data_IF_376616768786
#
_entry.id   IF_376616768786
#
_cell.length_a   1.000
_cell.length_b   1.000
_cell.length_c   1.000
_cell.angle_alpha   90.00
_cell.angle_beta   90.00
_cell.angle_gamma   90.00
#
_symmetry.space_group_name_H-M   'P 1'
#
loop_
_entity.id
_entity.type
_entity.pdbx_description
1 polymer ?
#
# COMPACT_ATOMS: atom_id res chain seq x y z
N UNK A 1 20.25 -23.64 10.16
CA UNK A 1 18.96 -23.53 11.09
C UNK A 1 17.85 -23.91 10.94
N UNK A 2 17.21 -24.57 11.81
CA UNK A 2 15.84 -25.53 11.27
C UNK A 2 15.03 -24.75 11.48
N UNK A 3 13.83 -24.21 10.23
CA UNK A 3 13.02 -23.02 10.57
C UNK A 3 11.82 -23.42 10.85
N UNK A 4 10.68 -22.47 11.14
CA UNK A 4 9.57 -22.53 11.96
C UNK A 4 8.80 -23.88 11.12
N UNK A 5 8.51 -24.85 12.06
CA UNK A 5 7.94 -26.64 11.75
C UNK A 5 6.66 -25.81 11.35
N UNK A 6 5.79 -25.45 11.80
CA UNK A 6 4.29 -24.53 11.59
C UNK A 6 4.18 -23.35 11.93
N UNK A 7 3.37 -22.75 11.69
CA UNK A 7 2.60 -20.54 12.22
C UNK A 7 2.09 -21.38 13.08
N UNK A 8 2.35 -21.56 14.14
CA UNK A 8 1.10 -21.59 15.48
C UNK A 8 0.95 -20.39 15.96
N UNK A 9 0.10 -19.97 16.21
CA UNK A 9 -0.52 -18.78 17.01
C UNK A 9 -1.73 -18.50 17.63
N UNK A 10 -1.88 -17.37 18.23
CA UNK A 10 -3.27 -17.18 19.00
C UNK A 10 -4.27 -16.48 18.17
N UNK A 11 -4.11 -15.96 16.92
CA UNK A 11 -4.85 -14.87 16.11
C UNK A 11 -5.85 -16.14 15.74
N UNK A 12 -7.32 -14.96 15.04
CA UNK A 12 -8.30 -15.41 14.40
C UNK A 12 -8.30 -16.08 13.44
N UNK A 13 -6.68 -16.10 12.53
CA UNK A 13 -6.70 -16.92 11.21
C UNK A 13 -5.51 -17.64 11.52
N UNK A 14 -5.89 -18.89 10.78
CA UNK A 14 -4.89 -19.77 10.78
C UNK A 14 -4.75 -20.46 9.41
N UNK A 15 -3.12 -20.27 9.07
CA UNK A 15 -2.76 -20.80 7.88
C UNK A 15 -2.66 -22.29 7.62
N UNK A 16 -4.15 -22.48 6.57
CA UNK A 16 -4.27 -23.85 5.58
C UNK A 16 -3.59 -24.41 5.46
N UNK A 17 -2.78 -23.88 4.14
CA UNK A 17 -2.21 -23.79 2.67
C UNK A 17 -1.31 -22.85 2.30
N UNK A 18 -0.01 -22.82 2.13
CA UNK A 18 0.62 -22.29 1.20
C UNK A 18 1.01 -22.86 -0.26
N UNK A 19 1.05 -22.09 -1.00
CA UNK A 19 1.46 -22.86 -2.36
C UNK A 19 2.54 -21.54 -2.81
N UNK A 20 3.96 -21.91 -2.97
CA UNK A 20 4.65 -20.68 -3.00
C UNK A 20 4.56 -20.57 -4.97
N UNK A 21 4.76 -18.87 -4.91
CA UNK A 21 4.57 -17.93 -5.81
C UNK A 21 2.73 -18.55 -6.72
N UNK A 22 1.75 -18.97 -5.77
CA UNK A 22 0.65 -19.42 -6.09
C UNK A 22 -0.31 -18.40 -5.42
N UNK A 23 -0.50 -19.19 -4.25
CA UNK A 23 -1.32 -18.64 -3.00
C UNK A 23 -1.19 -19.01 -1.72
N UNK A 24 -1.93 -18.38 -0.83
CA UNK A 24 -1.93 -18.55 0.49
C UNK A 24 -3.29 -18.87 0.87
N UNK A 25 -3.42 -19.54 2.14
CA UNK A 25 -5.01 -20.38 2.13
C UNK A 25 -5.42 -19.81 3.76
N UNK A 26 -6.00 -18.95 4.56
CA UNK A 26 -6.33 -18.76 5.99
C UNK A 26 -7.71 -19.46 5.90
N UNK A 27 -7.65 -19.95 7.33
CA UNK A 27 -9.06 -20.48 7.73
C UNK A 27 -9.26 -19.65 8.93
N UNK A 28 -11.00 -19.18 9.84
CA UNK A 28 -10.85 -18.34 11.00
C UNK A 28 -10.60 -19.55 11.86
N UNK A 29 -10.03 -19.31 12.85
CA UNK A 29 -9.47 -20.27 14.18
C UNK A 29 -11.07 -20.29 14.90
N UNK A 30 -11.44 -21.50 14.49
CA UNK A 30 -13.23 -21.91 15.11
C UNK A 30 -12.69 -21.95 17.26
N UNK A 31 -11.21 -21.57 17.55
CA UNK A 31 -11.38 -22.01 19.06
C UNK A 31 -10.74 -20.52 18.98
N UNK A 32 -10.86 -19.24 18.37
CA UNK A 32 -10.33 -17.96 18.95
C UNK A 32 -11.25 -17.43 20.10
N UNK A 33 -10.27 -17.03 20.83
CA UNK A 33 -11.04 -16.35 22.23
C UNK A 33 -11.48 -15.35 22.67
N UNK A 34 -11.49 -14.28 21.47
CA UNK A 34 -12.09 -13.06 20.93
C UNK A 34 -13.38 -13.50 19.55
N UNK A 35 -13.70 -12.27 19.42
CA UNK A 35 -14.93 -12.01 18.47
C UNK A 35 -14.25 -12.95 17.19
N UNK A 36 -15.70 -13.77 16.84
CA UNK A 36 -15.40 -14.81 15.55
C UNK A 36 -15.59 -13.49 14.54
N UNK A 37 -14.75 -13.53 13.19
CA UNK A 37 -14.55 -13.41 12.27
C UNK A 37 -15.62 -13.44 11.65
N UNK A 38 -16.68 -12.89 10.95
CA UNK A 38 -17.73 -13.45 9.82
C UNK A 38 -17.32 -14.09 8.58
N UNK A 39 -16.17 -13.96 8.31
CA UNK A 39 -15.47 -14.83 7.18
C UNK A 39 -14.94 -16.09 7.60
N UNK A 40 -15.02 -17.12 6.93
CA UNK A 40 -14.57 -18.43 7.30
C UNK A 40 -13.21 -18.77 6.44
N UNK A 41 -13.00 -18.25 5.41
CA UNK A 41 -11.96 -18.48 4.47
C UNK A 41 -11.33 -17.31 4.04
N UNK A 42 -10.06 -17.11 3.97
CA UNK A 42 -9.51 -15.56 2.69
C UNK A 42 -8.59 -16.97 2.06
N UNK A 43 -8.31 -16.42 0.89
CA UNK A 43 -7.73 -16.73 -0.28
C UNK A 43 -5.95 -15.40 -0.85
N UNK A 44 -5.23 -15.24 -0.58
CA UNK A 44 -4.20 -14.37 -0.94
C UNK A 44 -3.87 -14.72 -2.55
N UNK A 45 -4.15 -14.53 -3.81
CA UNK A 45 -3.69 -14.87 -4.60
C UNK A 45 -2.34 -14.24 -4.96
N UNK A 46 -1.39 -14.86 -5.37
CA UNK A 46 0.72 -14.03 -5.64
C UNK A 46 0.14 -13.61 -6.65
N UNK A 47 -0.26 -12.47 -6.74
CA UNK A 47 -0.18 -11.77 -8.42
C UNK A 47 0.76 -10.04 -8.16
N UNK A 48 2.16 -10.30 -8.67
CA UNK A 48 3.04 -9.53 -8.38
C UNK A 48 2.79 -8.31 -9.12
N UNK A 49 2.10 -8.39 -10.18
CA UNK A 49 2.19 -7.32 -11.54
C UNK A 49 0.66 -6.46 -11.13
N UNK A 50 0.71 -4.89 -10.90
CA UNK A 50 -0.21 -3.86 -10.75
C UNK A 50 -1.95 -4.18 -12.01
N UNK A 51 -1.50 -4.09 -12.60
CA UNK A 51 -1.98 -4.47 -13.81
C UNK A 51 -2.73 -5.71 -13.89
N UNK A 52 -1.98 -7.11 -14.24
CA UNK A 52 -2.71 -8.28 -13.41
C UNK A 52 -4.14 -8.41 -12.33
N UNK A 53 -3.64 -7.69 -10.86
CA UNK A 53 -4.21 -7.34 -9.60
C UNK A 53 -5.71 -6.88 -10.32
N UNK A 54 -5.47 -5.56 -10.86
CA UNK A 54 -7.10 -4.97 -11.64
C UNK A 54 -7.66 -5.69 -13.19
N UNK A 55 -7.49 -6.30 -13.54
CA UNK A 55 -7.62 -7.32 -14.25
C UNK A 55 -8.53 -8.34 -13.53
N UNK A 56 -7.72 -9.20 -12.30
CA UNK A 56 -8.22 -10.13 -11.54
C UNK A 56 -9.51 -9.60 -11.27
N UNK A 57 -9.55 -8.29 -10.77
CA UNK A 57 -10.78 -7.90 -9.64
C UNK A 57 -11.57 -7.28 -10.95
N UNK A 58 -11.13 -7.15 -11.75
CA UNK A 58 -12.28 -6.79 -12.95
C UNK A 58 -13.43 -7.79 -13.33
N UNK A 59 -12.43 -8.88 -13.85
CA UNK A 59 -13.34 -10.49 -14.05
C UNK A 59 -14.18 -10.95 -12.81
N UNK A 60 -13.81 -10.75 -11.63
CA UNK A 60 -14.28 -11.62 -10.36
C UNK A 60 -13.35 -12.86 -9.95
N UNK A 61 -11.99 -12.72 -10.33
CA UNK A 61 -11.23 -13.88 -9.83
C UNK A 61 -10.85 -13.25 -8.42
N UNK A 62 -11.17 -12.09 -7.74
CA UNK A 62 -10.84 -11.60 -6.78
C UNK A 62 -11.87 -10.53 -6.37
N UNK A 63 -12.08 -10.80 -4.97
CA UNK A 63 -13.35 -9.98 -4.39
C UNK A 63 -12.91 -8.77 -4.03
N UNK A 64 -11.35 -8.93 -3.40
CA UNK A 64 -11.00 -7.74 -2.99
C UNK A 64 -9.64 -7.09 -2.78
N UNK A 65 -9.15 -5.72 -2.92
CA UNK A 65 -7.90 -5.66 -3.15
C UNK A 65 -7.59 -4.50 -1.82
N UNK A 66 -6.59 -4.65 -1.20
CA UNK A 66 -6.54 -3.73 0.07
C UNK A 66 -4.63 -3.69 -0.01
N UNK A 67 -4.33 -2.79 -0.23
CA UNK A 67 -2.90 -2.15 0.05
C UNK A 67 -3.02 -0.49 0.13
N UNK A 68 -1.55 -0.23 -0.34
CA UNK A 68 -0.92 1.01 -0.27
C UNK A 68 -1.21 1.82 -2.27
N UNK A 69 -0.35 3.03 -2.40
CA UNK A 69 -0.79 3.45 -3.13
C UNK A 69 -0.03 2.58 -4.73
N UNK A 70 0.88 1.49 -4.50
CA UNK A 70 1.24 0.22 -5.45
C UNK A 70 0.57 -0.70 -5.36
N UNK A 71 -1.19 -0.37 -4.84
CA UNK A 71 -1.85 -1.70 -5.70
C UNK A 71 -2.26 -2.13 -6.78
N UNK A 72 -2.84 -1.10 -7.15
CA UNK A 72 -3.48 -1.05 -8.93
C UNK A 72 -2.80 0.09 -9.33
N UNK A 73 -2.37 -0.02 -10.72
CA UNK A 73 -2.54 1.42 -11.53
C UNK A 73 -3.52 2.71 -11.37
N UNK A 74 -2.99 4.14 -10.64
CA UNK A 74 -3.79 4.75 -10.40
C UNK A 74 -4.93 5.08 -11.03
N UNK A 75 -4.92 5.32 -12.48
CA UNK A 75 -5.67 5.58 -13.61
C UNK A 75 -6.62 4.26 -13.64
N UNK A 76 -6.54 3.31 -13.31
CA UNK A 76 -7.52 1.94 -13.16
C UNK A 76 -8.10 2.20 -12.05
N UNK A 77 -7.82 2.60 -11.05
CA UNK A 77 -8.12 2.94 -9.82
C UNK A 77 -9.35 4.67 -9.48
N UNK A 78 -8.71 5.28 -10.63
CA UNK A 78 -9.78 6.94 -10.52
C UNK A 78 -10.76 6.14 -11.64
N UNK A 79 -10.79 5.59 -12.61
CA UNK A 79 -11.65 4.58 -13.61
C UNK A 79 -13.00 3.88 -12.42
N UNK A 80 -12.34 2.84 -11.62
CA UNK A 80 -12.81 2.18 -11.10
C UNK A 80 -13.98 3.02 -9.91
N UNK A 81 -13.51 4.49 -9.12
CA UNK A 81 -14.50 5.13 -8.43
C UNK A 81 -15.50 5.54 -9.21
N UNK A 82 -15.42 6.09 -10.59
CA UNK A 82 -16.65 6.52 -11.56
C UNK A 82 -17.65 5.43 -12.14
N UNK A 83 -17.64 4.25 -11.58
CA UNK A 83 -18.16 3.07 -12.18
C UNK A 83 -18.82 2.39 -10.72
N UNK A 84 -19.85 2.56 -11.14
CA UNK A 84 -21.37 2.41 -10.16
C UNK A 84 -21.39 0.43 -10.11
N UNK A 85 -20.70 -0.04 -10.59
CA UNK A 85 -20.52 -1.62 -10.46
C UNK A 85 -19.50 -2.00 -9.34
N UNK A 86 -18.71 -1.27 -9.10
CA UNK A 86 -17.37 -1.44 -7.90
C UNK A 86 -17.52 -0.12 -6.97
N UNK A 87 -16.96 -0.89 -6.08
CA UNK A 87 -16.75 -0.14 -4.46
C UNK A 87 -15.26 0.31 -4.21
N UNK A 88 -14.91 1.54 -4.46
CA UNK A 88 -13.66 1.94 -4.30
C UNK A 88 -13.56 2.92 -2.86
N UNK A 89 -12.17 3.24 -1.65
CA UNK A 89 -12.14 3.58 -0.94
C UNK A 89 -10.45 4.44 -0.79
N UNK A 90 -10.48 5.31 -0.24
CA UNK A 90 -9.38 5.78 -0.37
C UNK A 90 -9.42 6.74 1.39
N UNK A 91 -7.80 6.01 1.97
CA UNK A 91 -7.70 6.31 3.49
C UNK A 91 -7.33 8.01 3.34
N UNK A 92 -7.15 8.70 4.44
CA UNK A 92 -6.73 9.53 4.79
C UNK A 92 -4.49 9.06 4.82
N UNK A 93 -3.88 9.80 4.54
CA UNK A 93 -2.85 9.10 4.23
C UNK A 93 -2.11 8.71 5.73
N UNK A 94 -1.27 7.86 5.13
CA UNK A 94 -0.99 6.95 6.00
C UNK A 94 0.96 6.94 6.10
N UNK A 95 1.39 7.32 5.53
CA UNK A 95 3.20 7.07 5.32
C UNK A 95 3.85 8.44 4.48
N UNK A 96 4.52 8.42 4.49
CA UNK A 96 5.55 9.71 3.79
C UNK A 96 6.29 8.84 2.90
N UNK A 97 6.11 8.85 1.49
CA UNK A 97 7.14 8.52 0.50
C UNK A 97 8.40 9.65 0.05
N UNK A 98 9.28 9.19 0.24
CA UNK A 98 10.80 9.82 -0.48
C UNK A 98 11.36 9.26 -0.99
N UNK A 99 12.66 10.02 -1.56
CA UNK A 99 13.78 9.59 -1.33
C UNK A 99 14.85 9.84 -0.67
N UNK A 100 15.56 8.49 -0.26
CA UNK A 100 16.52 8.60 0.64
C UNK A 100 17.86 9.04 0.15
N UNK A 101 18.40 10.22 0.36
CA UNK A 101 19.80 10.71 -0.46
C UNK A 101 20.87 10.34 0.88
N UNK A 102 21.68 9.39 0.03
CA UNK A 102 22.51 8.90 0.82
C UNK A 102 23.88 9.87 0.99
N UNK A 103 24.08 10.13 2.05
CA UNK A 103 25.31 11.35 2.74
C UNK A 103 26.57 11.11 2.35
N UNK A 104 26.95 10.11 2.60
CA UNK A 104 28.39 8.85 2.58
C UNK A 104 28.88 8.79 1.20
N UNK A 105 28.00 9.21 0.26
CA UNK A 105 28.38 8.73 -1.26
C UNK A 105 28.09 10.14 -2.02
N UNK A 106 29.60 10.28 -2.78
CA UNK A 106 29.27 10.99 -3.81
C UNK A 106 28.25 10.98 -4.59
N UNK A 107 27.68 11.95 -5.40
CA UNK A 107 27.66 13.21 -5.56
C UNK A 107 26.53 14.22 -3.77
N UNK A 108 25.77 13.03 -3.37
CA UNK A 108 24.79 13.19 -2.46
C UNK A 108 25.38 13.73 -1.61
N UNK A 109 26.84 13.25 -1.18
CA UNK A 109 27.65 13.87 0.14
C UNK A 109 27.55 15.19 0.28
N UNK A 110 27.68 16.07 -0.73
CA UNK A 110 27.52 17.39 -0.72
C UNK A 110 25.81 18.05 -0.07
N UNK A 111 26.13 18.91 1.25
CA UNK A 111 25.07 19.68 1.04
C UNK A 111 23.91 20.48 0.11
N UNK A 112 24.76 21.30 -0.26
CA UNK A 112 24.28 21.77 -1.59
C UNK A 112 23.46 21.09 -2.56
N UNK A 113 24.18 19.97 -2.84
CA UNK A 113 23.96 18.97 -3.88
C UNK A 113 22.28 18.25 -3.52
N UNK A 114 22.04 18.11 -2.44
CA UNK A 114 20.97 17.64 -1.65
C UNK A 114 19.89 18.97 -1.24
N UNK A 115 20.22 20.10 -1.23
CA UNK A 115 19.14 21.38 -1.41
C UNK A 115 18.72 21.55 -2.96
N UNK A 116 19.67 21.28 -3.81
CA UNK A 116 19.37 22.16 -4.63
C UNK A 116 17.87 20.77 -5.91
N UNK A 117 18.63 19.12 -5.52
CA UNK A 117 17.52 18.22 -5.62
C UNK A 117 16.41 18.35 -4.92
N UNK A 118 16.03 18.67 -4.05
CA UNK A 118 15.32 18.67 -3.14
C UNK A 118 14.40 20.45 -3.93
N UNK A 119 14.84 21.03 -4.73
CA UNK A 119 14.16 22.30 -4.66
C UNK A 119 13.84 22.00 -6.68
N UNK A 120 14.55 20.92 -7.12
CA UNK A 120 14.40 20.52 -8.65
C UNK A 120 13.40 19.44 -8.88
N UNK A 121 12.79 19.14 -7.97
CA UNK A 121 11.63 18.18 -7.77
C UNK A 121 10.13 19.20 -7.77
N UNK A 122 9.55 19.42 -9.17
CA UNK A 122 8.32 19.83 -8.77
C UNK A 122 7.39 18.70 -8.09
N UNK A 123 6.98 18.81 -7.09
CA UNK A 123 6.00 18.01 -5.88
C UNK A 123 4.95 17.48 -6.78
N UNK A 124 4.03 18.88 -6.99
CA UNK A 124 2.83 19.32 -7.12
C UNK A 124 2.22 18.66 -8.76
N UNK A 125 3.12 19.13 -10.03
CA UNK A 125 3.26 18.04 -11.37
C UNK A 125 3.49 16.61 -10.94
N UNK A 126 4.36 16.14 -10.15
CA UNK A 126 4.64 14.92 -10.30
C UNK A 126 3.60 13.90 -9.58
N UNK A 127 2.44 14.52 -8.45
CA UNK A 127 1.54 14.26 -7.67
C UNK A 127 0.36 14.15 -8.76
N UNK A 128 0.06 15.39 -9.70
CA UNK A 128 -0.88 15.51 -10.37
C UNK A 128 -0.92 14.29 -11.59
N UNK A 129 0.73 14.41 -12.02
CA UNK A 129 0.53 13.19 -13.15
C UNK A 129 0.66 11.70 -12.73
N UNK A 130 1.53 11.55 -12.29
CA UNK A 130 1.87 10.39 -11.51
C UNK A 130 0.50 9.84 -10.62
N UNK A 131 0.49 10.57 -9.93
CA UNK A 131 -0.31 10.05 -8.89
C UNK A 131 -1.86 10.11 -8.75
N UNK A 132 -2.06 10.79 -9.91
CA UNK A 132 -3.87 11.00 -9.79
C UNK A 132 -4.65 11.68 -9.15
N UNK A 133 -3.88 12.48 -8.73
CA UNK A 133 -4.72 13.67 -7.78
C UNK A 133 -5.09 13.65 -6.28
N UNK A 134 -5.12 12.62 -5.63
CA UNK A 134 -5.91 12.64 -4.13
C UNK A 134 -4.35 12.50 -3.10
N UNK A 135 -3.37 11.97 -3.42
CA UNK A 135 -2.19 11.73 -3.04
C UNK A 135 -1.32 13.60 -2.60
N UNK A 136 -1.61 13.86 -1.22
CA UNK A 136 -1.30 15.42 -0.63
C UNK A 136 0.18 15.35 -1.11
N UNK A 137 0.61 16.55 -0.91
CA UNK A 137 1.77 16.85 -1.52
C UNK A 137 2.87 16.36 -0.26
N UNK A 138 3.25 15.48 -0.09
CA UNK A 138 4.70 15.26 0.76
C UNK A 138 5.63 16.56 0.97
N UNK A 139 4.90 17.43 2.21
CA UNK A 139 5.81 18.40 2.80
C UNK A 139 6.60 17.46 3.77
N UNK A 140 7.89 18.13 4.01
CA UNK A 140 9.33 17.18 4.28
C UNK A 140 9.08 16.84 5.73
N UNK A 141 7.89 16.84 6.78
CA UNK A 141 7.68 16.50 7.81
C UNK A 141 6.44 15.41 7.90
N UNK A 142 6.72 14.19 8.80
CA UNK A 142 5.28 13.89 9.24
C UNK A 142 4.38 14.87 9.65
N UNK A 143 2.94 14.18 9.30
CA UNK A 143 2.03 14.91 9.54
C UNK A 143 1.76 15.52 11.30
N UNK A 144 2.32 14.44 12.02
CA UNK A 144 2.40 14.81 13.53
C UNK A 144 3.52 15.96 13.93
N UNK A 145 4.31 16.23 13.09
CA UNK A 145 5.82 17.28 13.47
C UNK A 145 5.44 18.73 12.80
N UNK A 146 3.96 18.74 11.81
CA UNK A 146 4.07 20.05 11.47
C UNK A 146 3.37 20.87 12.67
N UNK A 147 3.56 22.42 13.22
CA UNK A 147 2.29 23.24 13.11
C UNK A 147 1.64 23.26 12.29
N UNK A 148 -0.07 23.25 12.70
CA UNK A 148 -0.91 23.72 11.66
C UNK A 148 -1.06 25.18 11.30
N UNK A 149 -0.50 25.53 9.85
CA UNK A 149 -0.99 27.05 9.16
C UNK A 149 -1.87 27.73 9.74
N UNK A 150 -1.64 28.56 10.71
CA UNK A 150 -2.80 29.14 11.08
C UNK A 150 -3.19 29.92 10.14
N UNK A 151 -4.45 29.62 9.80
CA UNK A 151 -4.71 30.70 8.41
C UNK A 151 -4.80 32.05 8.94
N UNK A 152 -4.23 32.89 8.02
CA UNK A 152 -4.43 34.35 8.28
C UNK A 152 -5.98 35.13 7.58
#
# INVERSE_FOLDING_TARGET
MNGIKAPIGTGPWILQESKLNQYDVFVRNENYWGEKPAIKKITFNVIPDPTTRAVAFETGDIDLLYGNEGLLPLDTFARFSQNPAYHTQLSQPIETVMLALNTAKAPTNELAVREALNYAVNKKSLIDNALYGPSRSPTPCLPLLCPTPTSA
#
